data_IF_958336329934
#
_entry.id   IF_958336329934
#
_cell.length_a   1.000
_cell.length_b   1.000
_cell.length_c   1.000
_cell.angle_alpha   90.00
_cell.angle_beta   90.00
_cell.angle_gamma   90.00
#
_symmetry.space_group_name_H-M   'P 1'
#
loop_
_entity.id
_entity.type
_entity.pdbx_description
1 polymer ?
#
# COMPACT_ATOMS: atom_id res chain seq x y z
N UNK A 1 -17.84 14.10 -1.47
CA UNK A 1 -16.53 13.40 -1.02
C UNK A 1 -15.74 14.15 -1.41
N UNK A 2 -14.31 13.63 -1.09
CA UNK A 2 -13.43 14.36 -1.19
C UNK A 2 -12.84 13.62 -2.43
N UNK A 3 -11.91 14.44 -3.45
CA UNK A 3 -11.27 14.54 -4.54
C UNK A 3 -9.90 14.63 -4.59
N UNK A 4 -8.60 13.64 -5.58
CA UNK A 4 -7.72 14.05 -5.56
C UNK A 4 -6.48 14.19 -3.75
N UNK A 5 -6.82 13.46 -3.11
CA UNK A 5 -6.46 13.49 -1.84
C UNK A 5 -5.11 12.65 -1.73
N UNK A 6 -4.00 13.37 -1.58
CA UNK A 6 -2.85 12.18 -1.58
C UNK A 6 -2.30 11.97 -0.67
N UNK A 7 -1.83 10.57 0.03
CA UNK A 7 -1.30 9.88 1.02
C UNK A 7 -0.17 9.56 0.34
N UNK A 8 0.81 9.78 1.20
CA UNK A 8 2.25 9.56 0.42
C UNK A 8 2.74 9.36 1.93
N UNK A 9 3.99 8.58 1.93
CA UNK A 9 5.24 8.09 2.87
C UNK A 9 4.57 7.85 4.25
N UNK A 10 3.93 7.16 3.88
CA UNK A 10 3.10 6.02 5.14
C UNK A 10 3.88 4.74 5.13
N UNK A 11 3.69 4.08 6.24
CA UNK A 11 3.71 2.14 6.92
C UNK A 11 2.29 1.94 6.86
N UNK A 12 1.85 1.28 5.86
CA UNK A 12 0.68 0.41 6.33
C UNK A 12 0.54 -1.10 6.87
N UNK A 13 0.86 -1.41 7.71
CA UNK A 13 1.22 -2.69 8.32
C UNK A 13 0.24 -2.95 9.68
N UNK A 14 0.13 -4.33 9.69
CA UNK A 14 -0.66 -4.98 11.24
C UNK A 14 -2.15 -4.37 10.80
N UNK A 15 -2.42 -4.34 9.39
CA UNK A 15 -4.47 -3.68 9.55
C UNK A 15 -5.57 -5.06 9.99
N UNK A 16 -5.03 -5.89 10.05
CA UNK A 16 -5.83 -7.10 10.03
C UNK A 16 -6.63 -7.49 9.14
N UNK A 17 -7.07 -6.67 8.12
CA UNK A 17 -7.36 -6.95 6.59
C UNK A 17 -6.80 -6.27 5.57
N UNK A 18 -7.15 -6.26 4.64
CA UNK A 18 -6.62 -5.37 3.23
C UNK A 18 -6.36 -4.34 4.12
N UNK A 19 -4.51 -3.49 3.83
CA UNK A 19 -4.35 -2.38 4.21
C UNK A 19 -4.79 -1.11 3.75
N UNK A 20 -5.61 -1.53 1.75
CA UNK A 20 -6.21 -0.64 1.21
C UNK A 20 -7.44 -0.86 1.05
N UNK A 21 -8.18 -0.58 1.20
CA UNK A 21 -9.95 -0.86 1.36
C UNK A 21 -10.74 0.36 1.09
N UNK A 22 -11.50 -0.24 -0.46
CA UNK A 22 -12.28 0.77 -1.10
C UNK A 22 -13.75 0.06 -1.16
N UNK A 23 -14.54 0.32 -0.57
CA UNK A 23 -15.94 -0.25 -0.46
C UNK A 23 -17.50 0.75 -1.39
N UNK A 24 -16.62 2.04 -1.82
CA UNK A 24 -17.43 2.59 -2.64
C UNK A 24 -17.11 3.14 -3.92
N UNK A 25 -17.59 3.06 -5.27
CA UNK A 25 -16.86 3.52 -6.52
C UNK A 25 -17.26 4.99 -6.71
N UNK A 26 -16.72 5.86 -6.66
CA UNK A 26 -16.69 7.02 -7.31
C UNK A 26 -16.53 7.52 -8.81
N UNK A 27 -16.97 7.87 -9.61
CA UNK A 27 -16.51 8.54 -11.34
C UNK A 27 -15.56 8.94 -11.55
N UNK A 28 -14.50 9.52 -9.79
CA UNK A 28 -13.34 10.64 -10.29
C UNK A 28 -12.57 9.74 -9.30
N UNK A 29 -11.07 9.93 -9.26
CA UNK A 29 -9.47 9.72 -8.42
C UNK A 29 -10.18 10.37 -7.35
N UNK A 30 -10.42 9.96 -6.51
CA UNK A 30 -10.58 9.72 -4.58
C UNK A 30 -9.01 10.03 -3.78
N UNK A 31 -8.32 9.70 -4.50
CA UNK A 31 -7.10 8.95 -3.85
C UNK A 31 -5.87 8.52 -4.33
N UNK A 32 -4.90 9.48 -4.25
CA UNK A 32 -4.02 9.14 -4.52
C UNK A 32 -2.70 8.68 -3.73
N UNK A 33 -1.78 7.56 -3.64
CA UNK A 33 -1.10 6.65 -2.98
C UNK A 33 0.04 6.45 -3.83
N UNK A 34 1.06 7.24 -3.13
CA UNK A 34 2.94 7.55 -3.36
C UNK A 34 3.44 7.61 -2.34
N UNK A 35 4.63 6.71 -2.81
CA UNK A 35 6.08 6.45 -1.76
C UNK A 35 5.50 5.71 -0.64
N UNK A 36 4.46 4.86 -0.52
CA UNK A 36 4.05 4.46 0.82
C UNK A 36 4.54 3.01 0.74
N UNK A 37 4.57 2.55 2.00
CA UNK A 37 4.67 0.85 2.18
C UNK A 37 3.58 0.11 2.73
N UNK A 38 2.92 -0.71 2.10
CA UNK A 38 1.93 -1.37 2.21
C UNK A 38 2.23 -3.15 2.28
N UNK A 39 2.14 -3.16 3.67
CA UNK A 39 2.27 -4.83 4.25
C UNK A 39 1.36 -5.30 4.64
N UNK A 40 0.58 -6.51 3.74
CA UNK A 40 -0.32 -7.48 3.93
C UNK A 40 -0.14 -8.97 4.74
N UNK A 41 -1.09 -9.27 5.36
CA UNK A 41 -0.61 -10.46 6.22
C UNK A 41 -1.44 -11.65 5.20
N UNK A 42 -2.50 -11.95 5.63
CA UNK A 42 -3.66 -13.06 4.97
C UNK A 42 -4.77 -12.45 4.35
N UNK A 43 -4.74 -11.32 4.12
CA UNK A 43 -5.81 -10.49 3.49
C UNK A 43 -4.99 -9.75 2.07
N UNK A 44 -5.79 -9.67 0.79
CA UNK A 44 -5.24 -8.79 -0.16
C UNK A 44 -4.74 -7.59 0.34
N UNK A 45 -3.47 -7.24 -0.61
CA UNK A 45 -2.91 -5.71 -0.39
C UNK A 45 -3.62 -4.85 -0.50
N UNK A 46 -4.50 -4.50 -1.66
CA UNK A 46 -5.53 -3.94 -2.20
C UNK A 46 -7.00 -4.90 -2.16
N UNK A 47 -7.94 -4.16 -1.76
CA UNK A 47 -9.50 -4.93 -1.75
C UNK A 47 -10.56 -3.57 -2.47
N UNK A 48 -10.49 -3.33 -3.33
CA UNK A 48 -10.87 -2.79 -4.23
C UNK A 48 -12.32 -2.90 -4.75
N UNK A 49 -13.34 -2.09 -5.04
CA UNK A 49 -14.79 -2.80 -4.82
C UNK A 49 -15.43 -3.54 -5.63
N UNK A 50 -16.29 -3.74 -6.53
CA UNK A 50 -16.85 -4.43 -7.83
C UNK A 50 -16.42 -4.34 -9.01
N UNK A 51 -16.21 -5.65 -10.10
CA UNK A 51 -15.85 -5.63 -10.77
C UNK A 51 -15.97 -4.60 -11.77
N UNK A 52 -17.79 -4.16 -11.95
CA UNK A 52 -17.99 -3.08 -12.86
C UNK A 52 -18.10 -2.09 -12.35
N UNK A 53 -16.64 -1.84 -11.39
CA UNK A 53 -16.02 -0.35 -11.16
C UNK A 53 -15.10 -0.34 -11.49
N UNK A 54 -14.05 -1.37 -12.19
CA UNK A 54 -13.08 -1.27 -12.58
C UNK A 54 -12.58 -0.32 -13.18
N UNK A 55 -13.55 0.18 -14.30
CA UNK A 55 -13.31 1.64 -14.91
C UNK A 55 -13.51 2.80 -14.52
N UNK A 56 -13.50 2.86 -13.08
CA UNK A 56 -13.78 3.83 -12.43
C UNK A 56 -13.11 3.79 -10.58
N UNK A 57 -11.96 3.13 -10.96
CA UNK A 57 -10.61 2.58 -9.65
C UNK A 57 -10.56 4.17 -9.37
N UNK A 58 -10.89 4.81 -8.13
CA UNK A 58 -10.74 6.00 -7.76
C UNK A 58 -9.56 5.88 -7.02
N UNK A 59 -8.58 4.82 -6.56
CA UNK A 59 -6.99 4.85 -6.13
C UNK A 59 -6.09 5.05 -7.33
N UNK A 60 -5.30 6.08 -7.30
CA UNK A 60 -4.14 6.29 -8.03
C UNK A 60 -2.90 5.75 -7.44
N UNK A 61 -2.20 4.84 -7.77
CA UNK A 61 -0.77 4.52 -7.41
C UNK A 61 0.44 4.44 -8.05
N UNK A 62 1.66 5.38 -7.03
CA UNK A 62 2.56 5.79 -7.81
C UNK A 62 4.25 4.79 -6.60
N UNK A 63 4.66 4.61 -6.98
CA UNK A 63 6.20 4.51 -6.69
C UNK A 63 6.01 3.50 -5.18
N UNK A 64 4.88 2.86 -4.77
CA UNK A 64 4.61 2.32 -3.25
C UNK A 64 5.18 1.23 -3.41
N UNK A 65 5.73 0.60 -2.46
CA UNK A 65 6.45 -0.83 -2.15
C UNK A 65 5.26 -1.66 -1.54
N UNK A 66 5.06 -2.69 -2.30
CA UNK A 66 3.92 -3.78 -1.46
C UNK A 66 4.77 -5.11 -1.11
N UNK A 67 4.16 -5.18 0.14
CA UNK A 67 5.09 -6.94 0.48
C UNK A 67 3.99 -7.64 1.45
N UNK A 68 4.03 -9.04 1.36
CA UNK A 68 3.13 -9.91 1.69
C UNK A 68 4.26 -10.16 3.15
N UNK A 69 3.99 -9.95 4.20
CA UNK A 69 4.76 -10.24 5.71
C UNK A 69 4.83 -11.93 5.36
N UNK A 70 4.28 -12.74 5.01
CA UNK A 70 4.07 -13.93 5.48
C UNK A 70 4.95 -14.68 3.64
N UNK A 71 5.26 -13.95 3.26
CA UNK A 71 6.25 -14.33 1.81
C UNK A 71 5.68 -14.98 0.81
N UNK A 72 4.31 -14.67 0.87
CA UNK A 72 3.11 -14.98 -0.10
C UNK A 72 2.96 -14.16 -1.22
N UNK A 73 2.74 -14.48 -2.44
CA UNK A 73 2.04 -13.28 -3.50
C UNK A 73 1.62 -12.29 -3.22
N UNK A 74 1.60 -10.95 -3.62
CA UNK A 74 1.03 -10.01 -3.04
C UNK A 74 -0.34 -9.72 -4.07
N UNK A 75 -1.14 -9.69 -3.54
CA UNK A 75 -2.59 -9.74 -4.38
C UNK A 75 -3.18 -8.22 -4.17
N UNK A 76 -3.67 -7.66 -5.10
CA UNK A 76 -4.41 -6.70 -5.28
C UNK A 76 -5.72 -7.24 -6.21
N UNK A 77 -7.04 -6.84 -5.27
CA UNK A 77 -8.19 -7.90 -5.79
C UNK A 77 -9.14 -6.72 -5.79
N UNK A 78 -9.78 -6.34 -7.27
CA UNK A 78 -10.74 -5.61 -7.14
C UNK A 78 -11.97 -6.24 -7.80
N UNK A 79 -13.18 -6.11 -7.01
CA UNK A 79 -14.01 -6.97 -7.03
C UNK A 79 -14.36 -8.50 -7.11
N UNK A 80 -13.86 -9.11 -8.15
CA UNK A 80 -14.01 -10.54 -7.75
C UNK A 80 -12.61 -10.75 -7.95
N UNK A 81 -11.94 -9.81 -8.85
CA UNK A 81 -10.73 -10.81 -9.62
C UNK A 81 -9.72 -10.49 -9.17
N UNK A 82 -8.21 -11.31 -8.79
CA UNK A 82 -7.13 -11.12 -7.97
C UNK A 82 -6.11 -11.13 -9.25
N UNK A 83 -5.50 -9.99 -8.86
CA UNK A 83 -3.99 -9.50 -9.76
C UNK A 83 -3.01 -9.72 -9.00
N UNK A 84 -1.66 -10.15 -9.74
CA UNK A 84 -0.80 -9.77 -9.10
C UNK A 84 -0.51 -8.39 -9.27
N UNK A 85 0.98 -7.93 -8.78
CA UNK A 85 1.07 -6.42 -8.94
C UNK A 85 1.42 -6.26 -10.22
N UNK A 86 2.51 -6.72 -10.76
CA UNK A 86 2.61 -6.55 -12.47
C UNK A 86 1.36 -6.65 -13.53
N UNK A 87 0.76 -7.52 -13.34
CA UNK A 87 -0.62 -7.54 -13.97
C UNK A 87 -1.43 -6.73 -13.82
N UNK A 88 -1.95 -5.81 -12.84
CA UNK A 88 -2.20 -5.14 -12.17
C UNK A 88 -2.04 -3.84 -12.93
N UNK A 89 -0.25 -3.60 -12.83
CA UNK A 89 -0.21 -2.74 -13.89
C UNK A 89 -0.45 -2.27 -15.23
N UNK A 90 -0.07 -3.89 -15.94
CA UNK A 90 -0.61 -4.11 -17.26
C UNK A 90 -2.06 -4.33 -17.31
N UNK A 91 -2.82 -4.35 -16.65
CA UNK A 91 -4.68 -4.15 -16.91
C UNK A 91 -5.14 -3.40 -16.51
N UNK A 92 -5.07 -2.64 -15.40
CA UNK A 92 -5.71 -1.67 -15.04
C UNK A 92 -5.08 -0.49 -15.60
N UNK A 93 -3.54 -0.56 -15.81
CA UNK A 93 -2.55 0.69 -15.95
C UNK A 93 -2.20 1.65 -14.61
N UNK A 94 -2.49 0.74 -13.42
CA UNK A 94 -2.13 1.90 -12.13
C UNK A 94 -1.10 1.30 -11.03
N UNK A 95 -0.81 1.85 -10.41
CA UNK A 95 0.45 1.68 -9.55
C UNK A 95 1.67 1.36 -10.57
N UNK A 96 1.68 2.45 -11.53
CA UNK A 96 3.31 2.75 -11.89
C UNK A 96 4.35 3.21 -10.64
N UNK A 97 5.65 2.31 -11.44
CA UNK A 97 6.99 2.71 -10.70
C UNK A 97 6.74 1.53 -9.51
N UNK A 98 5.02 1.38 -8.90
CA UNK A 98 5.44 0.55 -7.89
C UNK A 98 6.24 -1.09 -8.06
N UNK A 99 6.52 -1.51 -7.10
CA UNK A 99 7.50 -3.22 -6.89
C UNK A 99 6.94 -3.50 -5.57
N UNK A 100 7.00 -5.41 -5.68
CA UNK A 100 7.12 -6.21 -4.47
C UNK A 100 8.32 -6.39 -4.22
N UNK A 101 8.79 -6.07 -3.00
CA UNK A 101 9.94 -6.42 -2.03
C UNK A 101 9.90 -5.96 -0.80
N UNK A 102 10.78 -7.16 0.01
CA UNK A 102 10.64 -6.97 1.84
C UNK A 102 11.27 -5.35 2.13
N UNK A 103 10.61 -4.90 3.09
CA UNK A 103 11.11 -2.84 2.95
C UNK A 103 11.93 -3.02 4.03
N UNK A 104 12.39 -4.55 4.87
CA UNK A 104 13.56 -4.39 5.46
C UNK A 104 13.37 -3.44 7.03
N UNK A 105 12.46 -4.17 7.44
CA UNK A 105 12.26 -3.51 8.39
C UNK A 105 13.17 -4.08 9.66
N UNK A 106 13.56 -3.32 10.54
CA UNK A 106 14.28 -3.70 11.87
C UNK A 106 13.83 -4.88 12.64
N UNK A 107 12.96 -4.35 13.29
CA UNK A 107 12.42 -5.61 13.85
C UNK A 107 10.89 -5.35 13.86
N UNK A 108 9.91 -6.58 12.50
CA UNK A 108 8.65 -6.31 12.98
C UNK A 108 7.91 -6.75 13.84
N UNK A 109 8.15 -7.70 14.29
CA UNK A 109 8.15 -9.01 15.22
C UNK A 109 7.55 -8.02 16.68
N UNK A 110 8.49 -7.07 17.07
CA UNK A 110 8.07 -6.49 18.38
C UNK A 110 7.73 -5.05 17.73
N UNK A 111 7.09 -4.65 16.55
CA UNK A 111 6.66 -3.45 16.21
C UNK A 111 7.85 -2.46 16.11
N UNK A 112 8.61 -2.44 15.72
CA UNK A 112 9.56 -1.81 15.41
C UNK A 112 9.75 -1.88 13.56
N UNK A 113 9.17 -0.67 13.27
CA UNK A 113 8.97 0.04 11.56
C UNK A 113 10.17 0.07 11.17
N UNK A 114 11.07 1.02 12.03
CA UNK A 114 12.55 1.69 11.20
C UNK A 114 12.66 0.70 10.08
N UNK A 115 13.08 1.08 8.72
CA UNK A 115 13.71 0.38 7.83
C UNK A 115 15.30 0.32 8.04
N UNK A 116 16.15 -0.40 7.61
CA UNK A 116 17.25 -0.76 7.10
C UNK A 116 17.47 0.72 6.39
N UNK A 117 19.17 0.82 5.99
CA UNK A 117 19.79 1.63 4.89
C UNK A 117 19.77 1.39 3.89
N UNK A 118 19.54 0.42 3.55
CA UNK A 118 19.43 -0.13 2.37
C UNK A 118 17.65 -0.92 2.11
N UNK A 119 17.04 -0.30 2.51
CA UNK A 119 15.62 -0.82 2.25
C UNK A 119 15.37 -0.19 0.91
N UNK A 120 14.71 -1.21 0.24
CA UNK A 120 14.33 -0.91 -1.32
C UNK A 120 13.56 0.41 -1.59
N UNK A 121 12.57 0.74 -0.30
CA UNK A 121 11.44 1.78 -0.14
C UNK A 121 12.10 3.11 -0.55
N UNK A 122 13.51 3.25 -0.08
CA UNK A 122 14.01 4.66 -0.27
C UNK A 122 14.42 4.88 -1.98
N UNK A 123 14.45 3.86 -2.60
CA UNK A 123 14.89 4.04 -4.12
C UNK A 123 13.19 4.35 -4.77
N UNK A 124 12.32 4.22 -4.10
CA UNK A 124 10.66 4.67 -4.61
C UNK A 124 10.81 6.26 -4.15
N UNK A 125 11.66 6.72 -3.13
CA UNK A 125 11.12 8.17 -2.66
C UNK A 125 10.40 7.86 -1.69
N UNK A 126 10.43 7.14 -0.71
CA UNK A 126 10.21 6.89 0.24
C UNK A 126 11.22 7.69 1.70
N UNK A 127 10.92 8.73 2.54
CA UNK A 127 11.64 9.18 2.92
C UNK A 127 11.58 8.52 4.84
N UNK A 128 12.74 8.47 5.28
CA UNK A 128 12.88 7.81 6.90
C UNK A 128 11.95 8.68 7.84
N UNK A 129 11.48 8.04 8.69
CA UNK A 129 10.32 8.49 9.58
C UNK A 129 11.47 8.39 11.01
N UNK A 130 11.25 9.56 11.25
CA UNK A 130 11.91 9.35 12.99
C UNK A 130 10.64 9.30 13.84
N UNK A 131 10.82 7.82 14.19
CA UNK A 131 9.99 7.00 14.99
C UNK A 131 10.14 7.50 16.61
N UNK A 132 11.26 8.22 17.20
CA UNK A 132 11.27 8.49 18.23
C UNK A 132 10.46 9.00 19.54
N UNK A 133 9.91 10.33 18.51
CA UNK A 133 9.32 11.14 19.58
C UNK A 133 7.67 10.76 18.68
N UNK A 134 7.34 9.79 18.13
CA UNK A 134 5.94 9.12 18.15
C UNK A 134 5.21 8.88 19.16
N UNK A 135 3.67 8.83 18.82
CA UNK A 135 3.09 8.45 20.54
C UNK A 135 2.81 9.37 21.36
N UNK A 136 1.60 9.08 22.76
CA UNK A 136 1.74 9.38 23.69
C UNK A 136 2.25 9.64 24.28
N UNK A 137 2.67 10.46 24.80
CA UNK A 137 3.92 10.87 25.98
C UNK A 137 3.85 10.92 27.30
N UNK A 138 2.84 9.55 27.88
CA UNK A 138 2.58 9.43 29.43
C UNK A 138 3.28 10.22 30.67
N UNK A 139 2.32 11.21 31.13
CA UNK A 139 3.24 12.08 32.07
C UNK A 139 3.11 11.66 33.64
#
# INVERSE_FOLDING_TARGET
YGSMNTIRNNIFVKSGGSPVNASKSEMHTGIILENNIIVSEKAPSFLLGKDEWAGSIQIEGHMNLHYNINKETVILKVGDKEYGLKEYQEIIGKEDGSIVADPMFTDYKNNNFELSDNSPAFKLGFKKINMKNTGVTLK
#
